data_IF_346205253475
#
_entry.id   IF_346205253475
#
_cell.length_a   1.000
_cell.length_b   1.000
_cell.length_c   1.000
_cell.angle_alpha   90.00
_cell.angle_beta   90.00
_cell.angle_gamma   90.00
#
_symmetry.space_group_name_H-M   'P 1'
#
loop_
_entity.id
_entity.type
_entity.pdbx_description
1 polymer ?
#
# COMPACT_ATOMS: atom_id res chain seq x y z
N UNK A 1 -1.72 22.11 15.14
CA UNK A 1 -3.32 22.37 14.34
C UNK A 1 -2.78 21.79 12.58
N UNK A 2 -1.49 22.46 12.65
CA UNK A 2 -1.10 22.65 10.92
C UNK A 2 -1.03 20.73 10.50
N UNK A 3 -0.44 20.19 11.36
CA UNK A 3 -0.22 18.76 11.24
C UNK A 3 -1.45 17.60 10.77
N UNK A 4 -2.62 17.63 11.56
CA UNK A 4 -3.90 17.61 11.10
C UNK A 4 -4.68 17.83 9.13
N UNK A 5 -4.78 19.19 9.46
CA UNK A 5 -4.74 19.33 7.92
C UNK A 5 -3.85 19.08 6.67
N UNK A 6 -2.55 18.85 6.73
CA UNK A 6 -1.49 17.84 5.87
C UNK A 6 -1.52 16.50 5.83
N UNK A 7 -2.32 15.71 6.59
CA UNK A 7 -2.55 14.56 6.52
C UNK A 7 -3.49 14.40 5.89
N UNK A 8 -4.89 15.00 6.55
CA UNK A 8 -6.27 14.63 5.51
C UNK A 8 -5.92 15.45 4.03
N UNK A 9 -5.10 16.45 3.75
CA UNK A 9 -5.24 16.34 2.50
C UNK A 9 -4.68 15.42 1.74
N UNK A 10 -3.38 14.49 2.59
CA UNK A 10 -2.65 13.60 1.85
C UNK A 10 -4.02 12.55 1.79
N UNK A 11 -4.98 11.96 2.84
CA UNK A 11 -5.87 11.16 2.83
C UNK A 11 -6.79 11.20 1.81
N UNK A 12 -7.05 12.65 1.60
CA UNK A 12 -8.23 12.97 0.68
C UNK A 12 -7.59 12.98 -1.09
N UNK A 13 -6.41 13.15 -1.24
CA UNK A 13 -5.76 12.96 -2.14
C UNK A 13 -5.72 11.40 -2.50
N UNK A 14 -5.02 10.95 -1.45
CA UNK A 14 -4.96 9.01 -2.12
C UNK A 14 -6.30 8.59 -2.29
N UNK A 15 -7.45 8.92 -1.50
CA UNK A 15 -8.67 8.54 -1.70
C UNK A 15 -9.11 8.73 -3.24
N UNK A 16 -8.99 10.13 -3.80
CA UNK A 16 -9.02 10.45 -5.22
C UNK A 16 -8.28 9.74 -6.06
N UNK A 17 -6.99 9.93 -5.89
CA UNK A 17 -6.11 9.15 -7.03
C UNK A 17 -6.59 7.51 -6.69
N UNK A 18 -6.94 6.91 -5.84
CA UNK A 18 -7.41 5.48 -5.23
C UNK A 18 -9.11 5.45 -6.73
N UNK A 19 -9.60 6.33 -6.26
CA UNK A 19 -11.04 6.31 -6.71
C UNK A 19 -10.31 6.37 -8.39
N UNK A 20 -9.91 7.33 -8.77
CA UNK A 20 -9.65 7.24 -10.27
C UNK A 20 -8.84 6.21 -10.50
N UNK A 21 -8.13 5.49 -10.26
CA UNK A 21 -7.71 3.71 -10.80
C UNK A 21 -8.80 2.93 -10.32
N UNK A 22 -9.06 2.84 -9.57
CA UNK A 22 -10.67 2.37 -9.35
C UNK A 22 -11.39 2.12 -10.57
N UNK A 23 -11.99 3.58 -10.76
CA UNK A 23 -12.71 3.73 -12.42
C UNK A 23 -12.36 3.32 -13.67
N UNK A 24 -10.98 3.45 -13.57
CA UNK A 24 -10.03 3.45 -14.88
C UNK A 24 -9.86 2.05 -15.30
N UNK A 25 -9.60 1.42 -13.99
CA UNK A 25 -9.66 -0.54 -13.85
C UNK A 25 -10.94 -0.68 -14.91
N UNK A 26 -11.92 -0.64 -14.97
CA UNK A 26 -13.53 -1.06 -15.75
C UNK A 26 -13.22 -0.79 -16.94
N UNK A 27 -12.29 -0.01 -17.89
CA UNK A 27 -12.01 0.41 -18.69
C UNK A 27 -10.80 0.03 -20.03
N UNK A 28 -9.77 -0.34 -18.89
CA UNK A 28 -8.89 -0.71 -19.40
C UNK A 28 -7.64 -1.64 -18.56
N UNK A 29 -7.42 -2.56 -18.79
CA UNK A 29 -6.04 -3.47 -18.59
C UNK A 29 -5.19 -2.97 -18.88
N UNK A 30 -4.46 -2.50 -17.36
CA UNK A 30 -3.09 -2.36 -17.24
C UNK A 30 -2.20 -3.48 -17.05
N UNK A 31 -1.46 -4.23 -17.49
CA UNK A 31 -0.41 -5.20 -17.21
C UNK A 31 1.21 -4.66 -17.08
N UNK A 32 1.82 -5.68 -15.92
CA UNK A 32 3.41 -5.29 -16.30
C UNK A 32 3.83 -6.48 -16.20
N UNK A 33 4.55 -7.61 -17.24
CA UNK A 33 5.32 -8.60 -17.22
C UNK A 33 6.90 -8.91 -17.09
N UNK A 34 7.41 -9.04 -16.02
CA UNK A 34 8.88 -9.70 -15.75
C UNK A 34 9.40 -10.50 -16.05
N UNK A 35 10.27 -10.69 -16.50
CA UNK A 35 11.12 -12.35 -16.41
C UNK A 35 12.44 -12.48 -15.76
N UNK A 36 12.41 -13.17 -15.02
CA UNK A 36 13.38 -13.56 -13.85
C UNK A 36 14.31 -13.96 -14.73
N UNK A 37 15.73 -13.81 -15.12
CA UNK A 37 16.56 -15.11 -15.42
C UNK A 37 16.81 -16.23 -14.69
N UNK A 38 17.51 -17.10 -15.24
CA UNK A 38 17.62 -18.67 -14.59
C UNK A 38 18.77 -18.74 -13.58
N UNK A 39 18.02 -18.24 -12.32
CA UNK A 39 19.96 -18.49 -11.07
C UNK A 39 19.36 -19.77 -10.47
N UNK A 40 19.96 -20.46 -11.07
CA UNK A 40 20.00 -22.22 -10.42
C UNK A 40 18.79 -22.24 -9.37
N UNK A 41 17.68 -21.70 -8.99
CA UNK A 41 16.97 -22.10 -8.24
C UNK A 41 15.42 -21.42 -8.63
N UNK A 42 15.02 -20.86 -9.07
CA UNK A 42 13.85 -19.96 -9.22
C UNK A 42 13.99 -20.10 -10.69
N UNK A 43 13.38 -20.43 -11.78
CA UNK A 43 13.60 -19.56 -13.08
C UNK A 43 11.79 -19.60 -13.28
N UNK A 44 11.42 -18.00 -13.57
CA UNK A 44 10.37 -17.71 -14.06
C UNK A 44 9.50 -16.36 -14.23
N UNK A 45 8.56 -16.06 -14.77
CA UNK A 45 8.25 -14.85 -15.19
C UNK A 45 7.39 -14.60 -14.06
N UNK A 46 7.13 -13.19 -13.74
CA UNK A 46 6.00 -12.27 -12.99
C UNK A 46 5.56 -11.96 -13.64
N UNK A 47 3.38 -11.72 -14.09
CA UNK A 47 2.77 -10.50 -14.56
C UNK A 47 1.78 -10.08 -13.65
N UNK A 48 2.23 -8.55 -13.21
CA UNK A 48 1.23 -7.92 -12.28
C UNK A 48 0.01 -7.21 -13.38
N UNK A 49 -0.80 -7.46 -13.13
CA UNK A 49 -2.41 -7.00 -13.72
C UNK A 49 -3.60 -6.03 -13.05
N UNK A 50 -4.21 -5.16 -13.74
CA UNK A 50 -5.39 -4.60 -12.94
C UNK A 50 -6.28 -4.16 -13.95
N UNK A 51 -7.26 -4.93 -13.94
CA UNK A 51 -8.65 -4.75 -14.77
C UNK A 51 -9.67 -5.13 -14.21
N UNK A 52 -10.80 -4.39 -14.26
CA UNK A 52 -11.98 -5.02 -13.90
C UNK A 52 -12.05 -5.35 -12.12
N UNK A 53 -11.90 -3.80 -11.76
CA UNK A 53 -11.94 -3.91 -10.38
C UNK A 53 -11.07 -4.89 -9.69
N UNK A 54 -10.02 -5.58 -10.33
CA UNK A 54 -9.29 -6.68 -9.88
C UNK A 54 -7.94 -6.05 -9.90
N UNK A 55 -6.91 -6.71 -8.78
CA UNK A 55 -5.52 -6.62 -9.02
C UNK A 55 -5.16 -7.98 -8.94
N UNK A 56 -4.19 -8.87 -9.71
CA UNK A 56 -3.59 -10.13 -10.40
C UNK A 56 -2.47 -9.71 -10.40
N UNK A 57 -1.80 -10.88 -9.78
CA UNK A 57 -0.73 -11.13 -9.59
C UNK A 57 -0.46 -13.18 -10.30
N UNK A 58 -0.14 -12.84 -10.94
CA UNK A 58 0.54 -14.92 -11.45
C UNK A 58 2.10 -14.64 -11.87
N UNK A 59 2.57 -15.98 -11.13
CA UNK A 59 3.91 -16.47 -11.30
C UNK A 59 3.59 -17.56 -12.23
N UNK A 60 4.67 -17.54 -13.16
CA UNK A 60 4.48 -18.16 -14.52
C UNK A 60 5.78 -19.01 -14.25
N UNK A 61 5.85 -20.44 -13.80
CA UNK A 61 7.45 -20.66 -13.90
C UNK A 61 7.68 -21.65 -15.08
N UNK A 62 8.86 -21.43 -15.13
CA UNK A 62 9.86 -21.91 -16.47
C UNK A 62 10.18 -20.65 -17.36
N UNK A 63 11.60 -20.21 -17.34
CA UNK A 63 11.92 -18.93 -17.30
C UNK A 63 11.93 -18.66 -19.05
N UNK A 64 11.56 -17.15 -19.42
CA UNK A 64 11.93 -16.62 -20.93
C UNK A 64 13.55 -16.82 -20.42
N UNK A 65 13.83 -17.43 -21.55
CA UNK A 65 15.42 -17.75 -21.68
C UNK A 65 16.76 -16.15 -21.44
N UNK A 66 15.63 -14.79 -21.03
CA UNK A 66 16.47 -13.64 -20.83
C UNK A 66 15.48 -12.87 -20.15
N UNK A 67 16.38 -11.73 -19.67
CA UNK A 67 15.95 -10.83 -18.38
C UNK A 67 14.29 -9.52 -19.40
N UNK A 68 13.59 -10.17 -19.11
CA UNK A 68 13.20 -8.56 -20.07
C UNK A 68 11.69 -8.06 -18.80
N UNK A 69 11.64 -6.99 -19.46
CA UNK A 69 10.42 -6.24 -18.47
C UNK A 69 9.10 -5.59 -19.60
N UNK A 70 8.04 -6.15 -19.80
CA UNK A 70 6.85 -5.49 -20.97
C UNK A 70 5.93 -4.97 -19.89
N UNK A 71 5.14 -3.95 -20.78
CA UNK A 71 4.18 -2.90 -20.06
C UNK A 71 2.86 -3.10 -20.92
N UNK A 72 1.92 -3.55 -20.94
CA UNK A 72 0.99 -3.85 -21.69
C UNK A 72 -0.41 -3.25 -21.07
N UNK A 73 -1.29 -2.45 -22.22
CA UNK A 73 -2.35 -1.50 -21.73
C UNK A 73 -3.36 -2.43 -23.29
N UNK A 74 -4.68 -2.47 -22.63
CA UNK A 74 -5.86 -2.60 -23.87
C UNK A 74 -6.87 -2.40 -23.16
N UNK A 75 -7.80 -2.41 -24.36
CA UNK A 75 -9.08 -2.06 -23.23
C UNK A 75 -9.98 -2.95 -23.09
N UNK A 76 -10.33 -2.99 -21.83
CA UNK A 76 -11.02 -4.18 -21.63
C UNK A 76 -12.24 -4.48 -22.01
N UNK A 77 -12.52 -4.07 -23.92
CA UNK A 77 -13.10 -4.80 -24.42
C UNK A 77 -12.72 -5.87 -25.43
N UNK A 78 -11.39 -5.83 -25.36
CA UNK A 78 -10.91 -6.45 -25.79
C UNK A 78 -10.22 -8.30 -25.16
N UNK A 79 -11.24 -7.56 -23.69
CA UNK A 79 -10.46 -9.10 -22.88
C UNK A 79 -11.68 -10.21 -23.00
N UNK A 80 -11.26 -11.90 -22.69
CA UNK A 80 -12.36 -12.54 -22.82
C UNK A 80 -13.40 -12.24 -22.10
N UNK A 81 -14.67 -12.30 -22.26
CA UNK A 81 -16.21 -12.16 -21.02
C UNK A 81 -15.62 -13.09 -20.04
N UNK A 82 -14.78 -14.02 -19.87
CA UNK A 82 -14.83 -14.65 -18.70
C UNK A 82 -13.59 -13.81 -17.46
N UNK A 83 -12.80 -13.21 -18.25
CA UNK A 83 -12.30 -12.35 -17.50
C UNK A 83 -12.64 -10.53 -17.11
N UNK A 84 -13.97 -10.54 -17.81
CA UNK A 84 -14.68 -9.13 -17.64
C UNK A 84 -15.31 -8.84 -15.80
N UNK A 85 -14.79 -9.05 -14.83
CA UNK A 85 -14.82 -9.06 -13.75
C UNK A 85 -16.14 -7.78 -13.47
N UNK A 86 -17.02 -8.08 -12.68
CA UNK A 86 -17.85 -7.00 -12.14
C UNK A 86 -17.24 -6.07 -11.16
N UNK A 87 -17.66 -5.01 -10.57
CA UNK A 87 -17.29 -4.00 -9.36
C UNK A 87 -17.13 -4.86 -8.56
N UNK A 88 -17.55 -5.83 -8.01
CA UNK A 88 -16.68 -6.61 -6.86
C UNK A 88 -15.18 -7.15 -6.80
N UNK A 89 -14.95 -7.70 -8.46
CA UNK A 89 -13.60 -8.00 -8.51
C UNK A 89 -13.72 -9.33 -8.46
N UNK A 90 -12.59 -10.05 -8.60
CA UNK A 90 -12.55 -11.51 -8.42
C UNK A 90 -11.31 -11.72 -7.61
N UNK A 91 -11.79 -12.54 -6.39
CA UNK A 91 -10.78 -13.43 -5.33
C UNK A 91 -10.69 -14.54 -5.60
N UNK A 92 -9.37 -15.17 -6.23
CA UNK A 92 -8.50 -16.20 -6.00
C UNK A 92 -6.97 -16.24 -5.88
N UNK A 93 -6.76 -17.52 -4.81
CA UNK A 93 -5.49 -17.93 -4.66
C UNK A 93 -5.52 -18.98 -4.88
N UNK A 94 -4.11 -19.17 -5.71
CA UNK A 94 -4.05 -21.13 -5.96
C UNK A 94 -3.28 -21.10 -7.16
N UNK A 95 -3.67 -22.38 -8.25
CA UNK A 95 -3.06 -22.79 -9.54
C UNK A 95 -4.17 -21.94 -10.39
N UNK A 96 -4.42 -21.60 -11.65
CA UNK A 96 -4.95 -21.34 -12.69
C UNK A 96 -5.10 -22.72 -13.90
N UNK A 97 -6.41 -23.47 -13.44
CA UNK A 97 -6.32 -24.34 -14.01
C UNK A 97 -7.58 -23.46 -15.31
N UNK A 98 -7.34 -22.91 -16.09
CA UNK A 98 -8.12 -22.36 -17.09
C UNK A 98 -7.81 -23.32 -18.37
N UNK A 99 -8.45 -23.38 -19.48
CA UNK A 99 -8.66 -24.44 -20.34
C UNK A 99 -6.81 -23.36 -21.54
N UNK A 100 -5.78 -24.36 -21.41
CA UNK A 100 -4.68 -23.46 -22.41
C UNK A 100 -3.72 -22.71 -21.53
N UNK A 101 -4.11 -22.36 -19.87
CA UNK A 101 -3.57 -22.19 -19.03
C UNK A 101 -2.47 -23.28 -18.15
N UNK A 102 -1.07 -24.02 -18.69
CA UNK A 102 -0.41 -25.02 -17.79
C UNK A 102 -0.95 -24.48 -15.97
N UNK A 103 -1.41 -25.81 -15.48
CA UNK A 103 -1.82 -25.73 -14.38
C UNK A 103 -0.58 -25.47 -12.89
N UNK A 104 0.48 -25.27 -13.94
CA UNK A 104 1.69 -24.82 -12.91
C UNK A 104 1.86 -22.82 -12.18
N UNK A 105 1.35 -22.79 -13.21
CA UNK A 105 0.76 -21.23 -12.95
C UNK A 105 -0.17 -21.04 -11.67
N UNK A 106 0.49 -19.85 -10.81
CA UNK A 106 -0.08 -19.76 -9.59
C UNK A 106 -0.47 -17.86 -10.18
N UNK A 107 -1.99 -17.90 -9.37
CA UNK A 107 -2.29 -16.51 -9.43
C UNK A 107 -2.98 -16.04 -7.83
N UNK A 108 -2.77 -15.18 -7.56
CA UNK A 108 -3.30 -14.27 -6.18
C UNK A 108 -4.02 -13.26 -7.08
N UNK A 109 -5.19 -13.02 -7.05
CA UNK A 109 -6.23 -12.02 -7.43
C UNK A 109 -7.23 -11.73 -6.11
N UNK A 110 -6.95 -10.40 -6.25
CA UNK A 110 -7.63 -9.50 -5.02
C UNK A 110 -8.54 -8.48 -5.74
N UNK A 111 -9.96 -8.31 -5.25
CA UNK A 111 -10.54 -7.17 -5.56
C UNK A 111 -9.96 -5.80 -5.21
N UNK A 112 -9.76 -5.00 -5.80
CA UNK A 112 -9.52 -3.84 -5.67
C UNK A 112 -9.62 -2.95 -4.56
N UNK A 113 -11.11 -3.06 -4.18
CA UNK A 113 -11.53 -2.42 -3.24
C UNK A 113 -11.22 -2.89 -1.70
N UNK A 114 -10.78 -4.04 -1.53
CA UNK A 114 -10.12 -4.98 -0.68
C UNK A 114 -8.80 -4.56 -0.10
N UNK A 115 -7.89 -4.03 -1.49
CA UNK A 115 -6.85 -3.39 -1.09
C UNK A 115 -6.80 -2.12 -0.65
N UNK A 116 -7.92 -1.27 -1.11
CA UNK A 116 -7.81 0.11 -0.30
C UNK A 116 -8.87 -0.05 0.91
N UNK A 117 -9.22 -0.91 1.41
CA UNK A 117 -9.95 -1.16 2.73
C UNK A 117 -8.38 -1.44 3.80
N UNK A 118 -7.56 -2.38 3.37
CA UNK A 118 -6.55 -2.53 3.73
C UNK A 118 -5.76 -1.30 3.95
N UNK A 119 -5.55 -0.86 2.92
CA UNK A 119 -4.46 0.90 3.05
C UNK A 119 -4.83 1.74 3.94
N UNK A 120 -6.58 1.75 3.98
CA UNK A 120 -7.27 2.73 4.50
C UNK A 120 -6.82 2.49 6.25
N UNK A 121 -7.13 1.15 6.46
CA UNK A 121 -7.23 0.68 7.89
C UNK A 121 -5.85 0.97 8.28
N UNK A 122 -4.66 0.66 7.25
CA UNK A 122 -3.24 0.89 7.57
C UNK A 122 -3.16 2.20 7.94
N UNK A 123 -3.72 3.24 7.31
CA UNK A 123 -3.35 4.64 7.71
C UNK A 123 -4.17 4.80 8.96
N UNK A 124 -5.22 4.53 9.39
CA UNK A 124 -5.75 4.53 10.78
C UNK A 124 -5.33 4.26 11.76
N UNK A 125 -4.12 3.40 11.22
CA UNK A 125 -3.58 2.33 12.02
C UNK A 125 -2.23 3.30 12.64
N UNK A 126 -1.57 3.55 11.40
CA UNK A 126 -0.28 4.56 11.94
C UNK A 126 -0.56 5.81 12.03
N UNK A 127 -2.00 6.45 12.08
CA UNK A 127 -2.18 7.81 12.38
C UNK A 127 -2.39 7.25 14.02
N UNK A 128 -3.26 6.49 14.54
CA UNK A 128 -3.04 6.42 15.95
C UNK A 128 -2.06 6.03 16.57
N UNK A 129 -1.28 5.54 16.15
CA UNK A 129 0.05 5.44 16.04
C UNK A 129 1.14 6.29 16.57
N UNK A 130 1.01 7.55 15.75
CA UNK A 130 1.63 8.90 15.39
C UNK A 130 1.31 9.37 16.75
N UNK A 131 -0.13 9.61 17.06
CA UNK A 131 -0.53 10.29 17.98
C UNK A 131 -0.21 9.88 19.22
N UNK A 132 -0.41 8.66 19.63
CA UNK A 132 0.05 7.96 21.12
C UNK A 132 1.52 8.22 21.08
N UNK A 133 2.63 8.70 20.15
CA UNK A 133 4.06 9.20 20.65
C UNK A 133 4.01 10.25 20.83
N UNK A 134 3.08 11.25 19.54
CA UNK A 134 3.12 12.71 20.12
C UNK A 134 2.73 12.49 21.18
N UNK A 135 1.86 12.48 21.97
CA UNK A 135 1.67 12.68 23.24
C UNK A 135 2.23 11.91 24.55
N UNK A 136 3.35 11.05 24.27
CA UNK A 136 4.15 10.60 25.24
C UNK A 136 5.50 11.64 24.76
N UNK A 137 5.84 11.97 23.93
CA UNK A 137 6.96 13.19 23.67
C UNK A 137 6.65 13.92 24.32
N UNK A 138 5.09 15.07 23.80
CA UNK A 138 5.09 16.46 24.56
C UNK A 138 4.83 16.35 26.27
N UNK A 139 4.33 14.54 26.69
CA UNK A 139 4.33 14.85 28.04
C UNK A 139 5.76 14.59 28.62
N UNK A 140 6.65 14.24 28.36
CA UNK A 140 8.08 13.80 28.37
C UNK A 140 8.67 15.27 28.38
N UNK A 141 8.95 16.00 27.37
CA UNK A 141 8.42 17.52 27.31
C UNK A 141 8.42 18.18 28.44
N UNK A 142 7.22 18.24 28.34
CA UNK A 142 6.89 19.10 29.63
C UNK A 142 6.78 18.90 31.22
N UNK A 143 7.59 17.56 31.22
CA UNK A 143 8.16 16.93 32.45
C UNK A 143 9.20 17.33 32.45
N UNK A 144 10.07 17.55 31.75
CA UNK A 144 11.83 18.03 31.54
C UNK A 144 11.62 19.85 31.66
N UNK A 145 10.51 20.84 31.00
CA UNK A 145 10.34 21.86 31.52
C UNK A 145 10.56 22.14 32.85
N UNK A 146 9.09 21.35 33.50
CA UNK A 146 9.14 21.32 35.44
C UNK A 146 9.97 20.88 35.49
N UNK A 147 10.78 20.18 35.34
CA UNK A 147 12.11 19.82 36.37
C UNK A 147 13.01 21.14 36.08
N UNK A 148 13.04 21.73 35.61
CA UNK A 148 14.03 23.47 34.83
C UNK A 148 13.42 24.31 35.36
N UNK A 149 12.45 24.62 35.42
CA UNK A 149 11.86 25.42 35.80
C UNK A 149 11.67 25.39 37.87
N UNK A 150 11.34 24.48 38.45
CA UNK A 150 12.02 24.26 39.58
C UNK A 150 13.27 24.04 40.42
N UNK A 151 14.47 23.54 39.12
CA UNK A 151 15.42 23.95 39.67
C UNK A 151 15.89 25.57 39.57
N UNK A 152 15.47 26.35 38.76
CA UNK A 152 15.72 28.00 38.78
C UNK A 152 15.22 28.32 39.91
N UNK A 153 13.85 27.87 40.64
CA UNK A 153 13.31 28.45 41.71
C UNK A 153 14.34 28.32 43.22
N UNK A 154 14.83 26.73 43.01
CA UNK A 154 15.84 26.85 43.80
C UNK A 154 16.98 27.72 44.14
N UNK A 155 17.27 28.16 42.98
CA UNK A 155 18.60 28.60 42.40
C UNK A 155 18.20 29.99 42.96
N UNK A 156 17.16 30.50 42.87
CA UNK A 156 16.69 31.88 42.89
C UNK A 156 16.63 31.92 44.54
N UNK A 157 15.67 31.32 44.98
CA UNK A 157 15.78 30.71 46.79
C UNK A 157 16.97 30.98 47.97
N UNK A 158 18.24 30.21 47.08
CA UNK A 158 19.29 30.53 47.76
C UNK A 158 20.20 31.35 47.40
N UNK A 159 19.49 32.56 46.63
CA UNK A 159 20.77 33.65 46.29
C UNK A 159 20.03 35.03 47.17
N UNK A 160 18.89 34.48 47.66
CA UNK A 160 18.21 36.00 48.26
C UNK A 160 19.12 36.47 49.44
N UNK A 161 19.33 37.44 49.34
CA UNK A 161 20.88 38.08 50.55
C UNK A 161 19.59 38.13 51.91
N UNK A 162 19.88 37.22 52.70
CA UNK A 162 19.61 37.77 54.56
C UNK A 162 19.39 39.18 54.77
N UNK A 163 18.59 38.88 55.28
CA UNK A 163 18.71 40.88 55.89
C UNK A 163 19.50 41.12 57.03
#
# INVERSE_FOLDING_TARGET
MTYRRLLLYLLLGGAMLLAGVWWYSFRTLNAFMVAVPNHKVISGGGVGAVHCGTVSFIWIPGGAGSHWIDFHNEAVSGLPPGDRYGVMGRFRVGHMDEEGIPSSHLAVQLPLWLVYLLLAGAGVVLMRWGERRSASVEKALALRNAAKDAALENETANTSPMP
#
